data_IF_127724126602
#
_entry.id   IF_127724126602
#
_cell.length_a   1.000
_cell.length_b   1.000
_cell.length_c   1.000
_cell.angle_alpha   90.00
_cell.angle_beta   90.00
_cell.angle_gamma   90.00
#
_symmetry.space_group_name_H-M   'P 1'
#
loop_
_entity.id
_entity.type
_entity.pdbx_description
1 polymer ?
#
# COMPACT_ATOMS: atom_id res chain seq x y z
N UNK A 1 -12.45 -20.09 52.13
CA UNK A 1 -12.58 -18.78 51.28
C UNK A 1 -11.03 -18.80 50.54
N UNK A 2 -10.29 -20.33 50.28
CA UNK A 2 -8.77 -20.14 49.43
C UNK A 2 -9.56 -20.49 47.88
N UNK A 3 -10.49 -20.88 47.78
CA UNK A 3 -10.78 -21.60 46.33
C UNK A 3 -11.55 -20.58 45.52
N UNK A 4 -12.08 -19.52 46.04
CA UNK A 4 -12.83 -18.45 45.12
C UNK A 4 -11.47 -17.46 44.28
N UNK A 5 -10.76 -16.86 44.80
CA UNK A 5 -9.27 -16.61 44.00
C UNK A 5 -9.09 -16.85 43.01
N UNK A 6 -8.93 -18.07 42.79
CA UNK A 6 -8.51 -18.56 41.53
C UNK A 6 -9.40 -18.59 40.12
N UNK A 7 -10.13 -18.27 40.12
CA UNK A 7 -11.12 -18.38 39.12
C UNK A 7 -11.32 -16.87 39.11
N UNK A 8 -11.08 -16.33 40.17
CA UNK A 8 -11.13 -14.51 39.83
C UNK A 8 -9.83 -13.83 38.63
N UNK A 9 -9.16 -14.70 39.32
CA UNK A 9 -7.57 -14.52 38.27
C UNK A 9 -7.78 -15.07 37.29
N UNK A 10 -8.02 -16.29 36.81
CA UNK A 10 -8.30 -16.47 35.87
C UNK A 10 -9.18 -15.72 34.69
N UNK A 11 -10.15 -15.21 35.27
CA UNK A 11 -11.05 -14.34 34.28
C UNK A 11 -10.22 -13.50 34.59
N UNK A 12 -10.09 -12.24 34.93
CA UNK A 12 -8.74 -11.17 34.81
C UNK A 12 -7.82 -11.66 33.66
N UNK A 13 -7.16 -12.41 33.53
CA UNK A 13 -5.82 -12.91 32.73
C UNK A 13 -6.69 -12.94 31.13
N UNK A 14 -8.11 -13.53 31.39
CA UNK A 14 -8.41 -13.74 30.12
C UNK A 14 -9.24 -12.22 29.49
N UNK A 15 -9.58 -11.76 30.92
CA UNK A 15 -10.70 -10.35 30.07
C UNK A 15 -9.12 -9.50 29.54
N UNK A 16 -8.11 -9.43 29.94
CA UNK A 16 -6.47 -8.41 29.63
C UNK A 16 -6.78 -9.00 28.42
N UNK A 17 -6.60 -9.87 27.46
CA UNK A 17 -6.29 -10.85 25.97
C UNK A 17 -7.30 -10.10 25.74
N UNK A 18 -8.82 -10.06 25.92
CA UNK A 18 -9.98 -9.82 25.35
C UNK A 18 -9.93 -8.70 25.28
N UNK A 19 -9.64 -7.72 26.07
CA UNK A 19 -9.94 -6.39 25.91
C UNK A 19 -8.36 -6.08 25.09
N UNK A 20 -7.37 -6.63 25.00
CA UNK A 20 -6.29 -5.85 23.86
C UNK A 20 -6.79 -6.57 22.52
N UNK A 21 -7.31 -7.33 22.33
CA UNK A 21 -8.04 -8.24 21.39
C UNK A 21 -8.84 -7.37 20.37
N UNK A 22 -9.74 -6.80 21.38
CA UNK A 22 -11.00 -5.82 20.96
C UNK A 22 -10.62 -4.77 20.50
N UNK A 23 -9.37 -4.14 21.41
CA UNK A 23 -8.87 -2.68 21.25
C UNK A 23 -8.15 -2.45 19.84
N UNK A 24 -7.73 -3.91 19.60
CA UNK A 24 -6.64 -3.89 17.91
C UNK A 24 -7.89 -4.07 17.05
N UNK A 25 -8.98 -4.86 17.32
CA UNK A 25 -10.29 -4.48 15.88
C UNK A 25 -10.93 -3.12 15.91
N UNK A 26 -11.09 -2.75 17.20
CA UNK A 26 -12.01 -1.22 17.18
C UNK A 26 -11.02 0.05 16.92
N UNK A 27 -10.00 -0.32 16.88
CA UNK A 27 -8.49 0.73 16.89
C UNK A 27 -7.82 0.47 15.19
N UNK A 28 -8.46 -0.43 14.38
CA UNK A 28 -7.79 -0.90 13.19
C UNK A 28 -6.09 -0.83 13.71
N UNK A 29 -5.63 -1.53 14.78
CA UNK A 29 -3.88 -1.98 15.33
C UNK A 29 -3.63 -3.21 14.67
N UNK A 30 -4.53 -3.80 13.50
CA UNK A 30 -4.22 -4.79 13.39
C UNK A 30 -2.74 -5.17 12.35
N UNK A 31 -2.62 -3.77 12.52
CA UNK A 31 -1.33 -3.89 11.90
C UNK A 31 0.13 -2.86 12.47
N UNK A 32 1.42 -3.30 12.26
CA UNK A 32 2.62 -2.72 12.78
C UNK A 32 2.67 -1.50 11.53
N UNK A 33 3.00 -0.53 12.04
CA UNK A 33 2.60 1.03 11.32
C UNK A 33 4.38 1.18 11.36
N UNK A 34 5.01 1.34 9.87
CA UNK A 34 6.38 1.60 9.33
C UNK A 34 7.00 3.13 8.90
N UNK A 35 7.75 3.56 9.39
CA UNK A 35 8.11 5.00 8.40
C UNK A 35 8.17 4.33 7.11
N UNK A 36 8.19 4.84 5.72
CA UNK A 36 8.55 4.64 4.57
C UNK A 36 9.48 5.94 4.18
N UNK A 37 10.86 5.80 4.03
CA UNK A 37 11.63 6.69 3.65
C UNK A 37 11.85 6.32 2.22
N UNK A 38 11.89 7.59 1.38
CA UNK A 38 11.69 7.19 0.15
C UNK A 38 10.52 7.10 -0.43
N UNK A 39 9.28 6.89 -0.42
CA UNK A 39 8.15 6.24 -0.72
C UNK A 39 7.27 7.97 -0.64
N UNK A 40 7.23 8.24 -2.12
CA UNK A 40 6.04 9.50 -2.27
C UNK A 40 5.09 9.03 -3.35
N UNK A 41 4.17 9.52 -3.68
CA UNK A 41 3.43 10.01 -5.14
C UNK A 41 2.88 10.94 -4.81
N UNK A 42 2.19 11.94 -5.95
CA UNK A 42 2.08 12.86 -6.46
C UNK A 42 0.31 12.78 -6.17
N UNK A 43 -0.35 13.74 -6.04
CA UNK A 43 -1.61 13.36 -6.05
C UNK A 43 -2.05 13.65 -7.81
N UNK A 44 -2.56 13.02 -8.46
CA UNK A 44 -2.75 12.90 -10.16
C UNK A 44 -4.10 13.82 -10.35
N UNK A 45 -4.04 14.52 -11.55
CA UNK A 45 -5.41 14.90 -11.51
C UNK A 45 -5.77 14.47 -13.14
N UNK A 46 -6.59 13.53 -13.23
CA UNK A 46 -6.47 13.08 -14.52
C UNK A 46 -7.22 14.25 -15.60
N UNK A 47 -7.74 15.22 -14.97
CA UNK A 47 -8.41 16.19 -16.36
C UNK A 47 -7.53 16.89 -16.89
N UNK A 48 -6.27 17.14 -15.88
CA UNK A 48 -4.81 17.56 -16.54
C UNK A 48 -4.07 16.63 -17.08
N UNK A 49 -3.64 15.13 -16.37
CA UNK A 49 -2.92 14.64 -16.71
C UNK A 49 -1.87 14.85 -15.99
N UNK A 50 -1.63 15.22 -14.81
CA UNK A 50 -1.03 15.81 -14.23
C UNK A 50 -0.87 15.83 -12.87
N UNK A 51 0.71 16.25 -12.16
CA UNK A 51 0.79 15.85 -10.84
C UNK A 51 0.93 17.39 -10.38
N UNK A 52 -0.23 17.29 -9.01
CA UNK A 52 0.09 18.73 -8.15
C UNK A 52 1.47 18.75 -7.43
N UNK A 53 1.83 19.73 -6.85
CA UNK A 53 3.46 19.94 -6.50
C UNK A 53 3.46 18.78 -5.50
N UNK A 54 2.28 18.89 -4.67
CA UNK A 54 2.54 18.26 -3.07
C UNK A 54 2.78 16.80 -3.20
N UNK A 55 3.74 16.22 -2.94
CA UNK A 55 4.20 14.68 -2.73
C UNK A 55 3.90 14.69 -1.66
N UNK A 56 3.18 13.38 -1.35
CA UNK A 56 2.60 12.45 -0.41
C UNK A 56 3.54 11.86 0.19
N UNK A 57 4.10 11.48 1.62
CA UNK A 57 4.61 10.19 2.03
C UNK A 57 3.54 9.14 1.80
N UNK A 58 4.34 7.86 1.85
CA UNK A 58 3.67 6.84 2.44
C UNK A 58 3.83 6.36 3.76
N UNK A 59 3.13 5.63 4.66
CA UNK A 59 3.37 4.34 5.54
C UNK A 59 2.85 3.23 5.05
N UNK A 60 4.03 2.51 5.48
CA UNK A 60 3.87 0.84 4.93
C UNK A 60 2.87 0.38 6.57
N UNK A 61 2.20 -0.74 6.16
CA UNK A 61 1.62 -1.41 7.00
C UNK A 61 1.40 -3.10 7.04
N UNK A 62 1.99 -3.84 8.19
CA UNK A 62 2.44 -4.83 7.57
C UNK A 62 1.54 -5.47 9.12
N UNK A 63 0.48 -6.44 8.78
CA UNK A 63 -0.32 -7.36 9.59
C UNK A 63 1.10 -8.25 10.31
N UNK A 64 0.21 -8.45 12.01
CA UNK A 64 0.91 -9.21 12.68
C UNK A 64 1.27 -10.55 12.16
N UNK A 65 1.14 -11.03 11.38
CA UNK A 65 1.31 -12.45 10.64
C UNK A 65 1.91 -12.63 9.54
N UNK A 66 2.64 -11.10 9.20
CA UNK A 66 3.36 -10.78 8.20
C UNK A 66 2.45 -10.64 6.52
N UNK A 67 1.65 -11.38 7.11
CA UNK A 67 0.86 -11.87 5.60
C UNK A 67 0.31 -11.33 4.48
N UNK A 68 0.30 -9.81 4.85
CA UNK A 68 -0.19 -8.60 3.65
C UNK A 68 0.90 -7.64 4.40
N UNK A 69 1.11 -6.62 3.29
CA UNK A 69 1.41 -5.25 3.42
C UNK A 69 0.12 -4.66 2.77
N UNK A 70 0.55 -3.10 3.67
CA UNK A 70 -0.17 -2.20 3.00
C UNK A 70 0.62 -0.72 2.74
N UNK A 71 0.29 -0.11 1.83
CA UNK A 71 0.79 0.74 1.81
C UNK A 71 -0.23 2.32 1.48
N UNK A 72 -0.21 3.56 2.64
CA UNK A 72 -0.76 4.11 2.68
C UNK A 72 -0.62 5.44 2.20
N UNK A 73 -1.65 6.16 1.60
CA UNK A 73 -0.83 7.24 1.12
C UNK A 73 -1.80 8.48 1.79
N UNK A 74 -1.55 9.24 1.90
CA UNK A 74 -2.34 10.82 2.65
C UNK A 74 -2.39 10.14 3.88
N UNK A 75 -3.64 11.27 3.92
CA UNK A 75 -4.66 11.58 5.41
C UNK A 75 -5.96 10.77 5.04
N UNK A 76 -6.26 10.36 4.38
CA UNK A 76 -7.70 9.52 3.77
C UNK A 76 -7.03 8.35 3.31
N UNK A 77 -7.37 7.37 4.09
CA UNK A 77 -7.21 6.17 4.08
C UNK A 77 -7.02 5.09 2.40
N UNK A 78 -6.59 5.99 1.10
CA UNK A 78 -6.29 5.54 0.39
C UNK A 78 -4.82 4.37 0.63
N UNK A 79 -5.16 3.54 0.33
CA UNK A 79 -3.89 2.34 0.41
C UNK A 79 -4.26 1.09 -0.55
N UNK A 80 -3.51 0.96 -0.94
CA UNK A 80 -3.00 -0.64 -2.05
C UNK A 80 -2.67 -1.57 -1.01
N UNK A 81 -2.92 -2.54 -1.29
CA UNK A 81 -2.29 -4.02 -0.15
C UNK A 81 -1.69 -4.86 -0.88
N UNK A 82 -0.77 -5.88 -0.85
CA UNK A 82 -0.38 -6.72 -1.27
C UNK A 82 -0.37 -8.20 -0.14
N UNK A 83 -0.61 -9.60 -0.81
CA UNK A 83 -0.38 -10.15 -0.13
C UNK A 83 0.43 -11.63 -0.34
N UNK A 84 1.13 -12.64 0.13
CA UNK A 84 2.15 -13.03 -0.07
C UNK A 84 1.64 -14.01 -0.89
N UNK A 85 0.23 -14.66 -1.17
CA UNK A 85 0.56 -15.57 -1.87
C UNK A 85 -0.10 -14.98 -3.48
N UNK A 86 -0.50 -14.29 -3.25
CA UNK A 86 -0.54 -13.24 -4.39
C UNK A 86 0.31 -12.48 -5.02
N UNK A 87 1.28 -12.68 -4.14
CA UNK A 87 2.39 -10.71 -4.59
C UNK A 87 3.22 -10.82 -5.92
N UNK A 88 3.73 -11.68 -6.73
CA UNK A 88 4.02 -12.08 -7.96
C UNK A 88 2.86 -11.35 -9.04
N UNK A 89 1.39 -11.62 -9.31
CA UNK A 89 0.27 -11.35 -9.44
C UNK A 89 0.30 -9.71 -9.55
N UNK A 90 0.15 -9.53 -8.27
CA UNK A 90 -0.11 -8.09 -7.64
C UNK A 90 0.86 -7.04 -7.81
N UNK A 91 1.94 -7.68 -7.97
CA UNK A 91 3.28 -6.71 -8.06
C UNK A 91 3.49 -6.41 -9.78
N UNK A 92 3.15 -7.47 -10.80
CA UNK A 92 3.27 -7.47 -12.13
C UNK A 92 2.99 -6.24 -12.90
N UNK A 93 1.60 -5.79 -12.14
CA UNK A 93 1.76 -4.07 -13.19
C UNK A 93 2.99 -3.40 -12.86
N UNK A 94 3.40 -3.14 -11.51
CA UNK A 94 4.24 -2.16 -11.33
C UNK A 94 5.49 -2.93 -11.91
N UNK A 95 6.40 -3.63 -12.35
CA UNK A 95 7.20 -4.65 -13.03
C UNK A 95 6.72 -3.91 -14.24
N UNK A 96 5.89 -4.05 -15.14
CA UNK A 96 5.41 -4.43 -16.48
C UNK A 96 5.42 -2.01 -16.59
N UNK A 97 5.01 -1.71 -16.10
CA UNK A 97 5.93 -0.56 -15.92
C UNK A 97 6.68 0.34 -16.12
N UNK A 98 7.73 -0.29 -15.07
CA UNK A 98 9.25 -0.20 -15.75
C UNK A 98 9.52 -0.39 -16.76
N UNK A 99 9.51 -1.85 -17.53
CA UNK A 99 9.70 -2.30 -18.81
C UNK A 99 9.36 -1.18 -19.89
N UNK A 100 7.92 -0.61 -19.74
CA UNK A 100 7.21 0.09 -20.29
C UNK A 100 8.19 1.42 -20.87
N UNK A 101 8.52 2.06 -19.22
CA UNK A 101 8.91 3.38 -19.13
C UNK A 101 10.40 3.03 -19.90
N UNK A 102 11.12 1.90 -19.62
CA UNK A 102 12.47 1.93 -20.28
C UNK A 102 12.45 1.61 -21.88
N UNK A 103 11.58 1.30 -22.70
CA UNK A 103 11.80 1.21 -23.99
C UNK A 103 11.90 2.55 -24.75
N UNK A 104 13.43 2.13 -25.66
CA UNK A 104 13.54 3.45 -26.31
C UNK A 104 12.63 4.06 -27.24
N UNK A 105 11.63 3.19 -27.45
CA UNK A 105 10.76 3.80 -28.97
C UNK A 105 9.61 5.01 -27.81
N UNK A 106 10.18 5.26 -26.55
CA UNK A 106 9.33 6.23 -25.55
C UNK A 106 7.75 7.07 -26.66
N UNK A 107 8.97 7.54 -27.44
CA UNK A 107 7.79 8.62 -28.52
C UNK A 107 6.49 8.39 -29.10
N UNK A 108 6.36 6.54 -29.69
CA UNK A 108 5.04 6.10 -29.85
C UNK A 108 4.49 5.03 -28.85
N UNK A 109 4.92 5.56 -27.45
CA UNK A 109 4.39 4.62 -26.45
C UNK A 109 2.41 4.79 -26.11
N UNK A 110 1.80 4.20 -26.56
CA UNK A 110 0.37 4.38 -26.55
C UNK A 110 -0.03 4.11 -24.11
N UNK A 111 -0.54 5.00 -24.01
CA UNK A 111 -0.94 5.35 -22.78
C UNK A 111 -2.11 3.31 -22.58
N UNK A 112 -1.24 3.00 -21.34
CA UNK A 112 -1.93 1.50 -21.44
C UNK A 112 -2.90 1.56 -19.81
N UNK A 113 -4.10 1.08 -19.78
CA UNK A 113 -5.04 0.68 -19.12
C UNK A 113 -4.66 -0.43 -18.38
N UNK A 114 -4.67 -0.61 -16.46
CA UNK A 114 -4.43 -2.15 -16.53
C UNK A 114 -5.25 -2.14 -15.37
N UNK A 115 -6.63 -3.17 -15.01
CA UNK A 115 -7.23 -3.39 -13.91
C UNK A 115 -6.65 -4.73 -13.19
N UNK A 116 -6.24 -4.74 -12.37
CA UNK A 116 -6.08 -5.53 -11.30
C UNK A 116 -6.54 -5.38 -10.75
N UNK A 117 -7.20 -6.88 -10.15
CA UNK A 117 -7.70 -7.30 -8.60
C UNK A 117 -6.61 -7.56 -7.25
N UNK A 118 -6.48 -6.47 -6.70
CA UNK A 118 -5.70 -6.60 -5.56
C UNK A 118 -6.77 -6.46 -4.63
N UNK A 119 -6.11 -7.35 -3.88
CA UNK A 119 -6.91 -7.48 -2.19
C UNK A 119 -6.10 -6.38 -1.46
N UNK A 120 -7.06 -5.49 -1.40
CA UNK A 120 -6.32 -3.82 -0.65
C UNK A 120 -6.70 -4.13 0.97
N UNK A 121 -6.02 -5.20 0.92
CA UNK A 121 -5.63 -5.83 2.97
C UNK A 121 -5.90 -4.56 3.92
N UNK A 122 -6.56 -4.36 4.46
CA UNK A 122 -7.01 -3.47 5.26
C UNK A 122 -8.34 -3.20 5.64
N UNK A 123 -9.29 -3.02 5.00
CA UNK A 123 -10.83 -2.86 5.27
C UNK A 123 -10.86 -3.97 5.22
N UNK A 124 -11.76 -4.68 6.63
CA UNK A 124 -12.62 -5.91 6.47
C UNK A 124 -13.78 -5.67 5.51
N UNK A 125 -13.76 -4.95 4.59
CA UNK A 125 -14.76 -4.80 4.17
C UNK A 125 -15.02 -4.29 1.98
N UNK A 126 -13.69 -4.25 1.42
CA UNK A 126 -13.47 -3.73 0.56
C UNK A 126 -12.43 -4.99 -0.40
N UNK A 127 -12.72 -5.76 -1.10
CA UNK A 127 -11.90 -6.22 -1.83
C UNK A 127 -12.28 -5.30 -2.99
N UNK A 128 -11.25 -4.45 -3.54
CA UNK A 128 -11.73 -3.37 -4.94
C UNK A 128 -10.38 -3.54 -5.43
N UNK A 129 -10.65 -3.56 -6.72
CA UNK A 129 -9.71 -3.54 -7.96
C UNK A 129 -8.93 -2.11 -8.00
N UNK A 130 -7.69 -2.30 -7.99
CA UNK A 130 -6.62 -1.37 -8.25
C UNK A 130 -6.27 -1.40 -9.75
N UNK A 131 -6.79 0.13 -9.66
CA UNK A 131 -6.58 0.41 -11.37
C UNK A 131 -4.93 1.02 -11.33
N UNK A 132 -4.40 0.71 -12.32
CA UNK A 132 -3.09 1.32 -12.88
C UNK A 132 -3.27 1.37 -14.43
N UNK A 133 -2.65 3.02 -14.66
CA UNK A 133 -2.43 3.58 -15.89
C UNK A 133 -1.18 3.90 -16.03
N UNK A 134 -0.55 3.54 -17.36
CA UNK A 134 0.63 3.90 -17.56
C UNK A 134 0.61 5.22 -18.61
N UNK A 135 1.20 6.30 -17.93
CA UNK A 135 1.02 7.62 -18.95
C UNK A 135 2.47 8.47 -18.97
N UNK A 136 2.12 9.88 -19.42
CA UNK A 136 3.16 10.44 -19.13
C UNK A 136 2.44 11.62 -18.21
N UNK A 137 4.00 12.54 -17.74
CA UNK A 137 3.14 14.10 -17.27
C UNK A 137 2.99 14.55 -18.21
N UNK A 138 1.99 15.61 -18.61
CA UNK A 138 1.30 16.51 -19.46
C UNK A 138 2.39 17.63 -19.33
N UNK A 139 2.78 18.34 -18.57
CA UNK A 139 3.89 19.38 -18.22
C UNK A 139 5.44 19.15 -18.85
N UNK A 140 5.36 17.64 -19.14
CA UNK A 140 7.20 17.24 -19.07
C UNK A 140 6.74 15.41 -20.11
N UNK A 141 6.12 15.69 -20.61
CA UNK A 141 5.89 14.42 -22.07
C UNK A 141 6.68 13.27 -21.72
N UNK A 142 7.78 13.47 -21.62
CA UNK A 142 9.10 12.65 -21.62
C UNK A 142 9.17 12.17 -20.39
N UNK A 143 8.46 12.19 -19.49
CA UNK A 143 8.11 11.57 -18.01
C UNK A 143 7.28 10.69 -17.92
N UNK A 144 7.65 8.94 -17.70
CA UNK A 144 6.89 8.01 -17.65
C UNK A 144 6.08 8.20 -16.15
N UNK A 145 4.99 8.06 -15.70
CA UNK A 145 4.04 8.01 -14.83
C UNK A 145 3.06 6.93 -14.69
N UNK A 146 3.47 6.30 -13.50
CA UNK A 146 2.33 5.05 -13.03
C UNK A 146 1.17 5.87 -12.37
N UNK A 147 0.40 5.44 -13.22
CA UNK A 147 -1.01 6.70 -12.11
C UNK A 147 -1.80 5.32 -11.38
N UNK A 148 -1.60 5.22 -10.05
CA UNK A 148 -2.65 3.88 -9.45
C UNK A 148 -3.95 4.88 -8.77
N UNK A 149 -5.22 4.18 -8.91
CA UNK A 149 -5.87 4.41 -8.06
C UNK A 149 -6.54 2.99 -7.52
N UNK A 150 -6.41 3.40 -6.21
CA UNK A 150 -6.05 1.97 -5.18
C UNK A 150 -8.26 1.90 -4.89
N UNK A 151 -8.90 2.51 -5.22
CA UNK A 151 -10.72 2.12 -5.47
C UNK A 151 -11.33 2.98 -6.15
N UNK A 152 -12.13 2.98 -6.80
CA UNK A 152 -13.18 3.52 -7.46
C UNK A 152 -13.39 4.95 -7.17
N UNK A 153 -13.55 5.04 -5.21
CA UNK A 153 -14.09 6.48 -4.73
C UNK A 153 -12.20 6.95 -4.34
N UNK A 154 -11.75 6.62 -4.85
CA UNK A 154 -10.20 7.05 -4.26
C UNK A 154 -9.90 8.20 -5.38
N UNK A 155 -8.82 8.96 -4.95
CA UNK A 155 -8.11 10.04 -5.40
C UNK A 155 -7.01 9.20 -6.33
N UNK A 156 -6.89 9.02 -7.52
CA UNK A 156 -5.88 8.88 -8.30
C UNK A 156 -4.05 9.40 -7.67
N UNK A 157 -3.03 8.66 -7.48
CA UNK A 157 -1.87 8.99 -7.36
C UNK A 157 -0.93 8.85 -8.49
N UNK A 158 0.06 9.45 -8.76
CA UNK A 158 1.26 9.68 -10.06
C UNK A 158 2.26 9.28 -9.16
N UNK A 159 3.27 7.64 -9.70
CA UNK A 159 4.80 7.23 -9.15
C UNK A 159 5.41 7.49 -10.86
N UNK A 160 6.43 7.97 -10.60
CA UNK A 160 7.71 8.28 -11.30
C UNK A 160 8.34 6.67 -11.43
N UNK A 161 8.92 6.57 -12.12
CA UNK A 161 10.26 5.38 -12.34
C UNK A 161 10.84 5.17 -11.16
N UNK A 162 11.63 6.25 -10.25
CA UNK A 162 12.34 5.84 -9.04
C UNK A 162 11.71 5.40 -8.14
N UNK A 163 10.04 5.92 -8.17
CA UNK A 163 9.35 5.84 -7.06
C UNK A 163 8.82 4.39 -7.25
N UNK A 164 8.28 4.11 -8.09
CA UNK A 164 8.27 2.54 -8.22
C UNK A 164 9.33 1.45 -8.08
N UNK A 165 10.59 2.08 -8.69
CA UNK A 165 11.30 1.30 -8.00
C UNK A 165 11.80 1.16 -6.53
N UNK A 166 11.66 2.35 -5.96
CA UNK A 166 11.39 2.12 -4.49
C UNK A 166 10.52 1.54 -3.85
N UNK A 167 9.43 1.54 -4.47
CA UNK A 167 8.00 0.95 -3.96
C UNK A 167 8.10 -0.43 -4.19
N UNK A 168 9.21 -1.34 -4.97
CA UNK A 168 9.32 -2.73 -5.18
C UNK A 168 10.38 -2.72 -4.51
N UNK A 169 11.31 -2.17 -4.53
CA UNK A 169 12.51 -2.67 -3.15
C UNK A 169 11.70 -2.80 -1.62
N UNK A 170 11.25 -2.31 -0.99
CA UNK A 170 10.41 -2.42 -0.09
C UNK A 170 9.35 -3.45 -0.14
N UNK A 171 8.52 -3.81 -1.29
CA UNK A 171 8.03 -4.55 -1.41
C UNK A 171 8.31 -6.26 -1.47
N UNK A 172 9.56 -6.10 -1.84
CA UNK A 172 10.75 -7.15 -2.12
C UNK A 172 10.84 -7.83 -1.28
N UNK A 173 11.32 -6.55 -0.26
CA UNK A 173 12.06 -7.22 0.98
C UNK A 173 11.18 -7.26 1.82
N UNK A 174 9.94 -6.99 2.06
CA UNK A 174 8.76 -7.72 3.23
C UNK A 174 8.53 -9.29 2.62
N UNK A 175 8.53 -9.09 0.77
CA UNK A 175 8.44 -10.45 0.54
C UNK A 175 9.21 -11.45 0.94
N UNK A 176 10.81 -10.95 0.74
CA UNK A 176 11.44 -12.24 1.65
C UNK A 176 11.96 -12.04 3.07
N UNK A 177 11.06 -11.63 3.57
CA UNK A 177 11.75 -11.28 5.00
C UNK A 177 12.59 -10.32 5.35
N UNK A 178 13.17 -10.17 4.57
CA UNK A 178 14.26 -8.86 5.13
C UNK A 178 13.73 -7.31 4.88
N UNK A 179 12.22 -7.04 5.35
CA UNK A 179 12.09 -5.30 5.86
C UNK A 179 12.64 -5.18 7.13
N UNK A 180 13.07 -3.90 6.83
CA UNK A 180 14.15 -3.57 8.04
C UNK A 180 13.25 -2.03 8.35
N UNK A 181 12.09 -1.46 8.56
CA UNK A 181 11.42 -0.29 8.43
C UNK A 181 11.92 0.37 10.05
N UNK A 182 11.82 1.48 10.05
CA UNK A 182 11.76 2.09 11.52
C UNK A 182 10.16 1.84 11.87
N UNK A 183 9.55 1.30 13.13
CA UNK A 183 8.34 1.33 13.37
C UNK A 183 8.32 2.26 13.76
N UNK A 184 6.78 2.91 13.78
CA UNK A 184 6.02 3.60 14.09
C UNK A 184 5.06 3.47 15.21
N UNK A 185 5.51 4.30 16.63
CA UNK A 185 5.17 3.96 17.79
C UNK A 185 3.70 4.46 18.24
#
# INVERSE_FOLDING_TARGET
MRYLVLPVILLVLTGCKALTTFDKYATMRLYEVYEAENLSACDYKPQFRDCTVDKRSFNVRITDDKSKIALVVGKRYAYFGFTRDDFARQTQPLRDFLIWAEDPNAQDKQIKQLRKAGNVGGSLFYNTEVEYQFDYLHTRADVPLLVVKPHENANSYGLTVEEVKNLLSVMDAWYAGTFSGKQLT
#
